data_IF_894284475483
#
_entry.id   IF_894284475483
#
_cell.length_a   1.000
_cell.length_b   1.000
_cell.length_c   1.000
_cell.angle_alpha   90.00
_cell.angle_beta   90.00
_cell.angle_gamma   90.00
#
_symmetry.space_group_name_H-M   'P 1'
#
loop_
_entity.id
_entity.type
_entity.pdbx_description
1 polymer ?
#
# COMPACT_ATOMS: atom_id res chain seq x y z
N UNK A 1 32.31 23.41 53.76
CA UNK A 1 31.32 23.20 53.72
C UNK A 1 30.12 23.19 52.85
N UNK A 2 30.31 22.50 51.95
CA UNK A 2 29.70 22.08 50.85
C UNK A 2 29.16 22.93 50.24
N UNK A 3 29.54 22.90 48.36
CA UNK A 3 28.53 23.12 47.47
C UNK A 3 27.97 21.87 47.65
N UNK A 4 26.84 22.14 46.90
CA UNK A 4 26.62 21.40 45.23
C UNK A 4 25.71 22.42 44.09
N UNK A 5 26.34 22.99 43.07
CA UNK A 5 26.67 22.27 41.81
C UNK A 5 25.06 22.52 41.16
N UNK A 6 24.93 22.96 40.08
CA UNK A 6 23.76 23.38 39.24
C UNK A 6 23.18 22.13 38.86
N UNK A 7 21.58 22.39 39.42
CA UNK A 7 20.81 21.52 38.59
C UNK A 7 20.31 22.30 37.11
N UNK A 8 21.32 20.98 36.09
CA UNK A 8 21.05 21.74 34.77
C UNK A 8 19.56 20.74 34.76
N UNK A 9 18.73 21.41 33.75
CA UNK A 9 17.77 20.51 33.68
C UNK A 9 17.73 19.79 32.33
N UNK A 10 17.60 18.59 32.58
CA UNK A 10 17.76 17.74 31.56
C UNK A 10 16.72 17.94 30.43
N UNK A 11 17.64 18.00 28.96
CA UNK A 11 16.56 17.94 28.05
C UNK A 11 15.75 17.26 28.24
N UNK A 12 14.45 17.12 27.85
CA UNK A 12 13.58 16.48 27.53
C UNK A 12 13.88 15.95 26.35
N UNK A 13 14.06 14.26 26.27
CA UNK A 13 14.38 13.30 25.24
C UNK A 13 13.19 13.71 24.61
N UNK A 14 13.43 13.76 23.80
CA UNK A 14 12.16 14.37 22.06
C UNK A 14 11.98 12.77 21.71
N UNK A 15 11.10 11.85 21.69
CA UNK A 15 10.91 10.30 21.09
C UNK A 15 10.66 10.70 19.90
N UNK A 16 11.31 10.31 18.86
CA UNK A 16 10.71 10.82 17.26
C UNK A 16 9.08 9.66 17.56
N UNK A 17 8.30 10.39 16.17
CA UNK A 17 7.03 9.78 16.09
C UNK A 17 7.74 8.33 15.27
N UNK A 18 7.12 7.18 15.48
CA UNK A 18 7.13 5.71 15.41
C UNK A 18 6.52 5.46 14.35
N UNK A 19 6.98 4.95 13.05
CA UNK A 19 6.09 4.59 11.98
C UNK A 19 4.71 3.57 12.69
N UNK A 20 4.79 3.10 13.42
CA UNK A 20 3.03 2.69 13.18
C UNK A 20 2.10 3.87 14.40
N UNK A 21 2.71 4.42 14.24
CA UNK A 21 1.78 6.01 15.37
C UNK A 21 1.42 7.19 13.82
N UNK A 22 2.66 6.96 13.32
CA UNK A 22 2.83 7.86 11.83
C UNK A 22 1.43 7.32 10.91
N UNK A 23 1.46 6.05 11.02
CA UNK A 23 0.58 4.71 10.35
C UNK A 23 -0.79 5.31 10.84
N UNK A 24 -0.93 5.07 12.08
CA UNK A 24 -2.20 5.04 12.53
C UNK A 24 -2.92 6.89 12.56
N UNK A 25 -2.02 7.68 12.74
CA UNK A 25 -2.16 9.00 12.78
C UNK A 25 -2.75 9.77 11.22
N UNK A 26 -2.54 9.09 10.25
CA UNK A 26 -2.62 9.06 8.91
C UNK A 26 -3.51 8.41 8.38
N UNK A 27 -4.33 6.96 9.22
CA UNK A 27 -4.89 6.89 8.25
C UNK A 27 -6.50 7.02 9.37
N UNK A 28 -6.19 7.63 10.54
CA UNK A 28 -7.47 7.76 11.03
C UNK A 28 -7.88 9.49 10.78
N UNK A 29 -6.89 10.25 10.58
CA UNK A 29 -6.84 11.67 10.65
C UNK A 29 -7.04 12.34 9.06
N UNK A 30 -6.60 11.83 8.48
CA UNK A 30 -5.98 12.23 7.52
C UNK A 30 -4.68 12.65 6.54
N UNK A 31 -4.30 12.06 5.58
CA UNK A 31 -3.12 12.34 5.16
C UNK A 31 -2.91 13.88 4.70
N UNK A 32 -4.01 14.27 3.85
CA UNK A 32 -4.07 15.58 3.45
C UNK A 32 -4.44 17.13 4.62
N UNK A 33 -5.41 16.45 5.64
CA UNK A 33 -5.72 17.43 6.78
C UNK A 33 -4.52 17.92 7.99
N UNK A 34 -3.49 16.99 7.95
CA UNK A 34 -2.73 16.92 8.48
C UNK A 34 -0.91 18.08 8.09
N UNK A 35 -1.16 19.42 8.72
CA UNK A 35 0.31 19.79 8.14
C UNK A 35 1.41 19.46 8.66
N UNK A 36 2.55 19.47 7.97
CA UNK A 36 3.90 19.27 8.75
C UNK A 36 4.59 19.58 10.11
N UNK A 37 3.49 20.69 10.35
CA UNK A 37 3.76 21.21 12.00
C UNK A 37 2.83 20.31 12.62
N UNK A 38 1.79 19.61 12.47
CA UNK A 38 0.86 18.73 13.42
C UNK A 38 1.65 17.69 13.27
N UNK A 39 1.86 17.24 12.48
CA UNK A 39 3.19 16.02 12.09
C UNK A 39 4.60 16.03 13.18
N UNK A 40 5.15 17.24 13.14
CA UNK A 40 6.16 17.81 14.15
C UNK A 40 5.57 17.86 15.54
N UNK A 41 4.62 18.47 15.77
CA UNK A 41 4.38 18.59 17.45
C UNK A 41 3.35 17.18 17.71
N UNK A 42 3.06 16.04 17.11
CA UNK A 42 2.96 14.79 17.06
C UNK A 42 3.89 13.74 17.20
N UNK A 43 4.78 14.10 16.73
CA UNK A 43 6.81 13.95 16.95
C UNK A 43 7.16 14.85 18.86
N UNK A 44 6.52 15.20 18.89
CA UNK A 44 7.26 16.10 20.15
C UNK A 44 8.25 17.42 19.68
N UNK A 45 8.00 17.43 18.45
CA UNK A 45 8.85 18.49 17.95
C UNK A 45 8.56 19.85 17.17
N UNK A 46 7.88 20.81 18.37
CA UNK A 46 7.48 21.98 18.44
C UNK A 46 8.11 22.81 17.36
N UNK A 47 9.37 22.72 16.75
CA UNK A 47 10.36 23.52 16.27
C UNK A 47 10.92 22.90 14.93
N UNK A 48 10.66 22.18 14.21
CA UNK A 48 11.18 21.08 13.45
C UNK A 48 11.67 22.14 11.99
N UNK A 49 12.67 22.43 11.68
CA UNK A 49 13.57 22.93 10.44
C UNK A 49 12.81 21.56 9.41
N UNK A 50 13.03 22.39 7.97
CA UNK A 50 12.83 21.84 6.92
C UNK A 50 14.23 20.74 6.32
N UNK A 51 13.93 19.36 6.10
CA UNK A 51 15.16 18.55 5.79
C UNK A 51 15.33 17.17 6.23
N UNK A 52 14.76 17.06 7.82
CA UNK A 52 15.39 15.88 8.13
C UNK A 52 13.71 14.96 7.69
N UNK A 53 13.49 13.57 8.60
CA UNK A 53 13.07 12.65 7.83
C UNK A 53 11.62 13.55 9.42
N UNK A 54 10.64 13.96 8.39
CA UNK A 54 9.54 14.91 9.33
C UNK A 54 9.08 15.16 8.36
N UNK A 55 8.89 14.96 7.13
CA UNK A 55 8.04 15.26 6.26
C UNK A 55 6.90 14.52 6.02
N UNK A 56 5.47 14.58 5.56
CA UNK A 56 4.68 13.68 5.34
C UNK A 56 5.25 12.95 4.02
N UNK A 57 5.93 13.43 2.96
CA UNK A 57 6.27 12.46 2.14
C UNK A 57 7.43 11.46 2.33
N UNK A 58 8.30 11.62 3.39
CA UNK A 58 8.98 10.55 3.71
C UNK A 58 8.77 9.75 4.90
N UNK A 59 7.53 10.10 5.61
CA UNK A 59 6.90 9.31 6.70
C UNK A 59 5.66 8.46 6.03
N UNK A 60 5.63 8.79 4.96
CA UNK A 60 4.72 7.62 3.79
C UNK A 60 5.87 6.51 3.03
N UNK A 61 6.90 7.25 2.71
CA UNK A 61 7.92 6.33 2.10
C UNK A 61 8.34 5.55 3.02
N UNK A 62 8.89 6.24 4.46
CA UNK A 62 9.26 5.33 5.00
C UNK A 62 8.68 3.66 5.48
N UNK A 63 6.62 4.43 5.55
CA UNK A 63 5.81 3.36 6.39
C UNK A 63 5.61 2.58 4.94
N UNK A 64 5.43 2.99 3.68
CA UNK A 64 5.45 1.81 2.62
C UNK A 64 7.09 0.92 2.05
N UNK A 65 8.29 1.72 2.72
CA UNK A 65 9.16 0.48 2.72
C UNK A 65 8.94 -0.03 3.98
N UNK A 66 8.70 0.24 5.02
CA UNK A 66 8.48 -0.98 6.06
C UNK A 66 7.49 -2.12 5.64
N UNK A 67 6.07 -1.66 5.45
CA UNK A 67 5.32 -2.45 5.10
C UNK A 67 5.85 -3.67 3.36
N UNK A 68 6.47 -3.50 2.61
CA UNK A 68 7.23 -3.77 1.67
C UNK A 68 7.98 -4.67 1.66
N UNK A 69 9.02 -4.21 2.44
CA UNK A 69 9.67 -5.49 3.18
C UNK A 69 9.19 -6.37 3.92
N UNK A 70 8.57 -6.21 4.63
CA UNK A 70 7.40 -7.54 5.37
C UNK A 70 6.75 -8.60 4.04
N UNK A 71 6.38 -7.87 3.87
CA UNK A 71 5.66 -8.64 2.43
C UNK A 71 6.73 -9.09 1.42
N UNK A 72 7.62 -8.90 1.04
CA UNK A 72 8.69 -9.26 0.15
C UNK A 72 9.12 -10.71 0.51
N UNK A 73 9.57 -10.96 1.53
CA UNK A 73 9.60 -12.48 2.02
C UNK A 73 9.01 -13.33 1.71
N UNK A 74 7.28 -13.22 1.76
CA UNK A 74 6.43 -13.96 1.33
C UNK A 74 6.19 -14.18 0.50
N UNK A 75 6.57 -13.18 -0.81
CA UNK A 75 6.29 -12.82 -2.17
C UNK A 75 7.24 -13.56 -2.76
N UNK A 76 8.55 -13.59 -2.24
CA UNK A 76 9.90 -14.40 -3.04
C UNK A 76 9.29 -15.56 -2.99
N UNK A 77 9.03 -15.93 -1.56
CA UNK A 77 8.68 -18.12 -1.75
C UNK A 77 7.79 -18.37 -2.15
N UNK A 78 6.61 -17.55 -2.39
CA UNK A 78 5.22 -17.80 -3.41
C UNK A 78 5.59 -18.21 -4.48
N UNK A 79 6.37 -16.56 -5.41
CA UNK A 79 7.23 -17.00 -6.77
C UNK A 79 7.90 -18.49 -6.90
N UNK A 80 8.78 -18.70 -6.32
CA UNK A 80 9.92 -19.88 -6.05
C UNK A 80 9.13 -21.07 -6.35
N UNK A 81 7.68 -20.97 -5.58
CA UNK A 81 7.13 -22.41 -5.80
C UNK A 81 6.03 -22.32 -6.81
N UNK A 82 5.74 -21.09 -7.91
CA UNK A 82 5.38 -21.33 -9.34
C UNK A 82 6.05 -22.15 -10.36
N UNK A 83 5.55 -22.46 -11.16
CA UNK A 83 6.00 -23.57 -12.17
C UNK A 83 6.27 -22.82 -13.48
N UNK A 84 6.15 -23.69 -14.56
CA UNK A 84 5.51 -23.12 -16.17
C UNK A 84 3.98 -23.39 -16.27
N UNK A 85 3.12 -23.89 -15.15
CA UNK A 85 2.19 -23.81 -15.82
C UNK A 85 1.16 -22.72 -15.04
N UNK A 86 1.84 -22.19 -13.98
CA UNK A 86 1.01 -21.09 -13.20
C UNK A 86 0.70 -19.79 -14.07
N UNK A 87 -0.16 -19.53 -14.01
CA UNK A 87 -1.73 -19.05 -14.91
C UNK A 87 -1.59 -17.02 -14.21
N UNK A 88 -2.47 -16.37 -14.95
CA UNK A 88 -2.75 -15.23 -14.06
C UNK A 88 -2.78 -15.21 -12.82
N UNK A 89 -4.14 -16.15 -12.23
CA UNK A 89 -4.46 -16.71 -10.65
C UNK A 89 -3.47 -16.49 -10.40
N UNK A 90 -2.40 -17.54 -10.42
CA UNK A 90 -1.29 -18.06 -9.81
C UNK A 90 -0.30 -16.45 -9.01
N UNK A 91 -0.59 -15.64 -10.26
CA UNK A 91 0.71 -14.57 -10.29
C UNK A 91 -0.40 -13.43 -9.63
N UNK A 92 -1.59 -13.30 -9.91
CA UNK A 92 -2.48 -12.08 -8.49
C UNK A 92 -2.27 -12.72 -7.30
N UNK A 93 -2.26 -13.91 -7.18
CA UNK A 93 -2.23 -14.40 -5.65
C UNK A 93 -0.88 -14.44 -4.82
N UNK A 94 0.20 -14.12 -5.78
CA UNK A 94 1.78 -13.81 -5.64
C UNK A 94 1.59 -12.38 -4.93
N UNK A 95 0.47 -11.10 -5.64
CA UNK A 95 0.50 -9.97 -5.26
C UNK A 95 -0.66 -9.85 -4.17
N UNK A 96 -1.55 -10.45 -4.12
CA UNK A 96 -2.30 -10.19 -2.62
C UNK A 96 -2.43 -10.92 -1.84
N UNK A 97 -1.98 -12.23 -1.25
CA UNK A 97 -1.94 -12.92 -0.76
C UNK A 97 -0.89 -12.80 0.65
N UNK A 98 0.52 -12.03 0.08
CA UNK A 98 1.28 -11.28 1.36
C UNK A 98 1.25 -10.24 1.96
N UNK A 99 -0.20 -9.37 1.08
CA UNK A 99 -0.84 -8.41 2.43
C UNK A 99 -1.58 -8.75 2.76
N UNK A 100 -2.72 -9.16 2.83
CA UNK A 100 -3.96 -10.19 3.44
C UNK A 100 -3.16 -11.07 4.38
N UNK A 101 -1.82 -11.87 4.46
CA UNK A 101 -1.55 -12.35 5.62
C UNK A 101 -1.00 -11.67 6.62
N UNK A 102 -0.07 -10.60 5.71
CA UNK A 102 0.20 -9.78 7.07
C UNK A 102 -0.74 -8.67 8.15
N UNK A 103 -1.38 -8.93 6.78
CA UNK A 103 -2.83 -8.06 7.51
C UNK A 103 -3.48 -8.53 8.63
N UNK A 104 -3.88 -10.21 8.31
CA UNK A 104 -4.35 -11.00 9.36
C UNK A 104 -3.38 -11.57 10.17
N UNK A 105 -2.20 -11.82 10.35
CA UNK A 105 -1.22 -11.80 11.58
C UNK A 105 -0.86 -10.24 12.56
N UNK A 106 -1.14 -9.48 11.42
CA UNK A 106 -0.97 -7.86 12.86
C UNK A 106 -1.64 -8.00 13.64
N UNK A 107 -3.13 -8.07 13.35
CA UNK A 107 -4.41 -7.72 14.08
C UNK A 107 -4.83 -6.47 13.31
N UNK A 108 -4.78 -5.48 14.04
CA UNK A 108 -5.36 -4.29 13.78
C UNK A 108 -4.30 -3.26 13.29
N UNK A 109 -3.99 -3.24 11.55
CA UNK A 109 -3.60 -2.38 10.72
C UNK A 109 -4.21 -1.20 10.22
N UNK A 110 -3.27 -0.36 9.60
CA UNK A 110 -4.16 1.51 9.25
C UNK A 110 -3.40 1.69 7.57
N UNK A 111 -2.54 0.42 7.04
CA UNK A 111 -1.52 0.76 6.00
C UNK A 111 -2.65 0.55 4.90
N UNK A 112 -3.47 -0.18 5.00
CA UNK A 112 -4.56 0.17 3.34
C UNK A 112 -5.00 1.44 3.34
N UNK A 113 -5.59 1.79 4.58
CA UNK A 113 -6.57 2.93 4.91
C UNK A 113 -5.86 4.08 4.45
N UNK A 114 -4.21 4.26 4.93
CA UNK A 114 -3.31 5.22 4.40
C UNK A 114 -2.84 5.14 2.60
N UNK A 115 -3.17 3.65 2.27
CA UNK A 115 -2.83 3.81 0.62
C UNK A 115 -3.89 4.62 0.11
N UNK A 116 -5.21 3.95 0.49
CA UNK A 116 -6.49 4.69 -0.12
C UNK A 116 -6.31 5.95 -0.33
N UNK A 117 -5.61 7.14 1.07
CA UNK A 117 -5.55 8.54 0.95
C UNK A 117 -4.60 8.55 0.00
N UNK A 118 -3.47 7.80 -0.10
CA UNK A 118 -2.01 8.44 -0.69
C UNK A 118 -3.24 8.47 -2.25
N UNK A 119 -3.55 7.61 -2.60
CA UNK A 119 -3.89 7.29 -4.06
C UNK A 119 -4.76 8.96 -4.59
N UNK A 120 -5.56 9.08 -3.67
CA UNK A 120 -6.07 10.34 -4.39
C UNK A 120 -5.54 11.22 -3.98
N UNK A 121 -3.60 11.62 -3.64
CA UNK A 121 -3.00 12.69 -3.43
C UNK A 121 -1.52 12.48 -4.87
N UNK A 122 -2.16 13.04 -5.43
CA UNK A 122 -0.94 12.42 -6.97
C UNK A 122 0.58 12.63 -6.75
N UNK A 123 1.29 13.93 -5.82
CA UNK A 123 2.28 13.92 -5.18
C UNK A 123 2.83 12.55 -4.07
N UNK A 124 1.86 12.34 -3.18
CA UNK A 124 1.94 10.74 -2.22
C UNK A 124 1.85 9.67 -3.25
N UNK A 125 1.06 9.65 -4.11
CA UNK A 125 0.71 8.50 -4.73
C UNK A 125 2.02 7.91 -5.72
N UNK A 126 2.97 8.85 -6.26
CA UNK A 126 4.66 8.92 -6.90
C UNK A 126 4.99 8.63 -6.21
N UNK A 127 5.12 9.18 -4.62
CA UNK A 127 6.06 8.08 -3.56
C UNK A 127 5.96 7.02 -3.28
N UNK A 128 4.43 6.53 -3.11
CA UNK A 128 4.48 5.19 -2.39
C UNK A 128 4.43 4.54 -3.83
N UNK A 129 4.22 4.55 -5.10
CA UNK A 129 4.49 4.07 -6.38
C UNK A 129 5.82 3.92 -6.53
N UNK A 130 6.52 4.77 -6.37
CA UNK A 130 8.01 4.80 -6.47
C UNK A 130 8.57 3.94 -5.91
N UNK A 131 8.62 3.42 -4.17
CA UNK A 131 9.01 2.68 -2.77
C UNK A 131 8.59 1.69 -3.61
N UNK A 132 7.06 0.70 -3.77
CA UNK A 132 6.38 -0.14 -3.73
C UNK A 132 7.14 -0.68 -4.94
N UNK A 133 7.44 -0.17 -6.37
CA UNK A 133 8.39 -0.38 -7.41
C UNK A 133 9.24 -0.81 -6.87
N UNK A 134 10.23 -0.88 -6.07
CA UNK A 134 11.84 -0.78 -5.67
C UNK A 134 12.15 -2.65 -5.27
N UNK A 135 11.06 -3.16 -5.06
CA UNK A 135 10.58 -4.35 -4.83
C UNK A 135 10.60 -5.13 -6.01
N UNK A 136 11.77 -6.15 -6.05
CA UNK A 136 11.80 -7.28 -7.11
C UNK A 136 10.78 -8.47 -7.48
N UNK A 137 10.46 -8.61 -6.37
CA UNK A 137 9.50 -9.93 -6.57
C UNK A 137 7.76 -9.35 -6.79
N UNK A 138 7.72 -7.80 -6.71
CA UNK A 138 6.34 -7.17 -6.95
C UNK A 138 6.53 -6.96 -8.73
N UNK A 139 7.59 -6.06 -8.68
CA UNK A 139 7.82 -5.76 -10.73
C UNK A 139 7.80 -7.75 -11.02
N UNK A 140 8.14 -8.64 -10.48
CA UNK A 140 8.22 -10.03 -11.35
C UNK A 140 7.29 -10.41 -11.66
N UNK A 141 6.38 -10.17 -10.58
CA UNK A 141 5.15 -10.94 -10.33
C UNK A 141 4.46 -10.27 -11.31
N UNK A 142 4.40 -9.17 -11.49
CA UNK A 142 3.57 -7.83 -12.11
C UNK A 142 3.66 -8.78 -13.80
N UNK A 143 4.96 -8.64 -13.92
CA UNK A 143 5.57 -8.84 -15.07
C UNK A 143 5.26 -10.20 -15.98
N UNK A 144 4.67 -10.95 -14.69
CA UNK A 144 4.17 -12.58 -15.18
C UNK A 144 2.87 -12.47 -15.37
N UNK A 145 1.98 -11.67 -14.83
CA UNK A 145 0.58 -11.51 -15.09
C UNK A 145 0.10 -10.71 -16.13
N UNK A 146 1.19 -9.97 -16.61
CA UNK A 146 0.89 -9.20 -18.12
C UNK A 146 1.51 -10.10 -19.13
N UNK A 147 2.63 -11.06 -18.96
CA UNK A 147 2.55 -12.23 -19.96
C UNK A 147 1.45 -13.74 -19.66
N UNK A 148 1.04 -13.48 -18.95
CA UNK A 148 -0.29 -14.83 -18.35
C UNK A 148 -1.65 -14.09 -19.18
N UNK A 149 -1.69 -12.97 -19.95
CA UNK A 149 -2.74 -12.39 -20.62
C UNK A 149 -2.25 -12.86 -22.21
N UNK A 150 -3.95 -12.92 -23.24
CA UNK A 150 -3.46 -12.69 -24.77
C UNK A 150 -2.94 -11.35 -24.54
N UNK A 151 -2.18 -10.60 -25.86
CA UNK A 151 -1.38 -9.81 -25.86
C UNK A 151 -2.50 -8.13 -26.27
N UNK A 152 -2.68 -7.46 -24.66
CA UNK A 152 -3.06 -6.58 -24.69
C UNK A 152 -2.27 -4.95 -25.10
N UNK A 153 -2.80 -4.29 -26.05
CA UNK A 153 -2.19 -2.91 -25.88
C UNK A 153 -2.15 -2.39 -24.74
N UNK A 154 -0.69 -1.48 -24.59
CA UNK A 154 -0.31 -1.37 -23.60
C UNK A 154 -1.01 0.27 -23.07
N UNK A 155 -1.33 0.96 -23.03
CA UNK A 155 -2.67 1.75 -22.54
C UNK A 155 -3.59 1.34 -21.76
N UNK A 156 -4.45 0.05 -22.35
CA UNK A 156 -5.24 -0.77 -21.84
C UNK A 156 -4.56 -1.45 -20.65
N UNK A 157 -3.61 -2.19 -20.81
CA UNK A 157 -2.65 -2.68 -19.80
C UNK A 157 -2.81 -1.85 -18.85
N UNK A 158 -1.96 -0.71 -18.89
CA UNK A 158 -1.81 0.41 -18.21
C UNK A 158 -3.02 1.00 -17.33
N UNK A 159 -4.29 0.99 -18.09
CA UNK A 159 -5.71 1.49 -17.54
C UNK A 159 -6.10 0.21 -16.53
N UNK A 160 -5.92 -1.17 -16.84
CA UNK A 160 -6.44 -2.32 -15.90
C UNK A 160 -5.61 -2.23 -15.19
N UNK A 161 -3.82 -1.88 -14.69
CA UNK A 161 -3.49 -1.63 -13.75
C UNK A 161 -3.56 -0.95 -12.66
N UNK A 162 -4.22 0.42 -13.27
CA UNK A 162 -4.49 1.35 -12.12
C UNK A 162 -5.78 0.80 -11.29
N UNK A 163 -6.70 0.52 -12.31
CA UNK A 163 -8.14 0.16 -11.88
C UNK A 163 -7.94 -1.58 -10.80
N UNK A 164 -6.68 -2.18 -10.70
CA UNK A 164 -7.07 -3.30 -10.31
C UNK A 164 -5.88 -2.83 -8.77
N UNK A 165 -4.91 -1.80 -8.68
CA UNK A 165 -4.34 -1.13 -7.92
C UNK A 165 -5.52 -0.22 -6.39
N UNK A 166 -6.53 0.23 -7.79
CA UNK A 166 -7.51 1.17 -6.68
C UNK A 166 -8.35 -0.14 -6.04
N UNK A 167 -8.56 -1.35 -6.97
CA UNK A 167 -9.71 -2.35 -5.79
C UNK A 167 -8.78 -2.88 -5.10
N UNK A 168 -7.51 -3.37 -5.51
CA UNK A 168 -6.80 -4.09 -3.60
C UNK A 168 -7.00 -3.12 -2.79
N UNK A 169 -6.56 -1.73 -2.73
CA UNK A 169 -6.21 -0.64 -1.66
C UNK A 169 -7.64 -0.25 -1.34
N UNK A 170 -8.66 -0.33 -1.75
CA UNK A 170 -9.67 0.18 -0.95
C UNK A 170 -10.53 -0.74 -0.33
N UNK A 171 -10.77 -2.34 -1.20
CA UNK A 171 -11.14 -3.45 -0.20
C UNK A 171 -10.54 -3.61 0.66
N UNK A 172 -9.12 -3.70 0.81
CA UNK A 172 -8.50 -4.08 1.96
C UNK A 172 -8.65 -3.04 2.86
N UNK A 173 -8.32 -1.69 2.69
CA UNK A 173 -9.27 -0.64 4.19
C UNK A 173 -10.82 -0.43 4.16
N UNK A 174 -11.62 -0.70 3.54
CA UNK A 174 -12.83 -1.19 4.23
C UNK A 174 -12.34 -2.37 5.24
N UNK A 175 -12.02 -3.43 4.61
CA UNK A 175 -11.39 -4.20 5.68
C UNK A 175 -10.83 -3.98 7.16
N UNK A 176 -9.81 -3.04 7.27
CA UNK A 176 -9.64 -2.87 8.27
C UNK A 176 -10.52 -1.73 9.25
N UNK A 177 -11.51 -1.14 8.43
CA UNK A 177 -12.54 -0.57 9.28
C UNK A 177 -13.47 -1.41 9.51
N UNK A 178 -13.83 -2.30 8.85
CA UNK A 178 -14.76 -3.44 9.70
C UNK A 178 -14.32 -3.73 10.92
N UNK A 179 -15.59 -3.68 11.69
CA UNK A 179 -15.62 -4.18 13.36
C UNK A 179 -15.46 -5.38 13.24
N UNK A 180 -14.54 -5.72 14.41
CA UNK A 180 -14.30 -7.25 15.00
C UNK A 180 -15.37 -7.99 15.09
N UNK A 181 -16.06 -7.22 15.76
CA UNK A 181 -17.57 -7.71 16.46
C UNK A 181 -18.82 -7.13 15.93
N UNK A 182 -19.48 -7.46 15.08
CA UNK A 182 -20.78 -7.17 14.75
C UNK A 182 -22.32 -7.86 14.95
N UNK A 183 -23.11 -8.37 15.56
CA UNK A 183 -24.00 -8.97 15.70
C UNK A 183 -25.00 -9.31 14.63
N UNK A 184 -24.64 -9.28 13.46
CA UNK A 184 -25.13 -9.93 12.48
C UNK A 184 -24.65 -11.02 11.11
N UNK A 185 -23.29 -10.79 11.23
CA UNK A 185 -22.62 -11.74 10.80
C UNK A 185 -20.47 -11.73 11.05
N UNK A 186 -19.95 -12.71 10.97
CA UNK A 186 -18.91 -12.11 11.53
C UNK A 186 -18.13 -11.66 10.39
N UNK A 187 -17.55 -10.84 10.17
CA UNK A 187 -17.22 -9.60 8.92
C UNK A 187 -15.99 -11.15 8.05
N UNK A 188 -16.14 -10.49 6.50
CA UNK A 188 -14.95 -12.04 5.97
C UNK A 188 -13.78 -11.81 6.51
N UNK A 189 -13.48 -13.10 6.40
CA UNK A 189 -12.27 -13.14 6.98
C UNK A 189 -10.99 -12.06 6.05
N UNK A 190 -10.07 -12.45 6.31
CA UNK A 190 -9.11 -12.09 5.18
C UNK A 190 -8.61 -12.57 3.97
N UNK A 191 -8.82 -13.84 4.11
CA UNK A 191 -8.95 -15.27 3.38
C UNK A 191 -9.79 -15.23 2.50
N UNK A 192 -11.18 -14.65 2.98
CA UNK A 192 -12.62 -14.77 2.26
C UNK A 192 -12.31 -13.59 0.80
N UNK A 193 -11.65 -12.00 1.53
CA UNK A 193 -11.40 -10.76 0.97
C UNK A 193 -10.34 -11.45 -0.50
N UNK A 194 -9.03 -12.16 0.27
CA UNK A 194 -8.48 -12.70 -0.61
C UNK A 194 -8.77 -13.31 -2.14
N UNK A 195 -9.96 -14.91 -1.56
CA UNK A 195 -10.28 -15.37 -2.79
C UNK A 195 -11.60 -13.83 -3.37
N UNK A 196 -12.31 -13.66 -2.99
CA UNK A 196 -13.39 -12.82 -4.03
C UNK A 196 -12.56 -11.46 -4.53
N UNK A 197 -11.09 -11.31 -4.06
CA UNK A 197 -10.04 -10.41 -4.52
C UNK A 197 -9.46 -11.11 -5.91
N UNK A 198 -9.46 -11.84 -6.28
CA UNK A 198 -8.65 -12.88 -6.84
C UNK A 198 -9.35 -13.46 -8.58
N UNK A 199 -10.88 -13.61 -7.76
CA UNK A 199 -11.62 -13.80 -9.30
C UNK A 199 -12.16 -12.00 -9.58
N UNK A 200 -12.40 -11.32 -9.04
CA UNK A 200 -12.65 -9.80 -9.31
C UNK A 200 -11.43 -9.43 -9.76
N UNK A 201 -10.30 -9.76 -10.17
CA UNK A 201 -8.96 -9.41 -10.33
C UNK A 201 -8.98 -9.87 -11.57
N UNK A 202 -8.95 -10.87 -11.92
CA UNK A 202 -9.07 -11.82 -13.09
C UNK A 202 -9.95 -11.42 -13.97
N UNK A 203 -11.25 -11.09 -13.67
CA UNK A 203 -11.96 -10.97 -14.72
C UNK A 203 -10.84 -9.46 -15.06
N UNK A 204 -10.85 -8.77 -14.43
CA UNK A 204 -10.70 -7.20 -14.66
C UNK A 204 -9.91 -7.31 -15.73
N UNK A 205 -8.87 -8.47 -15.50
CA UNK A 205 -7.23 -8.53 -16.28
C UNK A 205 -7.45 -9.37 -17.43
N UNK A 206 -8.96 -9.88 -17.80
CA UNK A 206 -9.45 -10.92 -18.74
C UNK A 206 -10.51 -10.99 -19.30
N UNK A 207 -11.23 -9.50 -19.37
CA UNK A 207 -12.00 -8.73 -20.06
C UNK A 207 -12.02 -8.63 -21.36
N UNK A 208 -13.11 -8.40 -22.23
CA UNK A 208 -12.64 -8.64 -23.65
C UNK A 208 -12.30 -6.68 -23.79
N UNK A 209 -11.14 -6.58 -24.76
CA UNK A 209 -11.14 -4.93 -25.33
C UNK A 209 -11.91 -4.27 -26.19
N UNK A 210 -12.97 -3.71 -25.93
CA UNK A 210 -13.64 -3.17 -26.61
C UNK A 210 -13.67 -2.28 -27.93
N UNK A 211 -12.67 -1.58 -27.44
CA UNK A 211 -11.63 -0.34 -28.60
C UNK A 211 -12.11 -1.20 -30.18
N UNK A 212 -12.51 -1.16 -30.95
CA UNK A 212 -12.93 -1.22 -32.09
C UNK A 212 -11.69 -0.48 -32.84
N UNK A 213 -10.81 -1.45 -33.72
CA UNK A 213 -10.21 -0.72 -34.42
C UNK A 213 -10.33 0.57 -35.21
N UNK A 214 -10.17 1.84 -34.57
CA UNK A 214 -9.97 2.99 -36.29
C UNK A 214 -8.94 2.36 -37.40
N UNK A 215 -9.72 2.05 -37.92
CA UNK A 215 -9.09 1.36 -39.20
C UNK A 215 -9.53 2.61 -39.88
N UNK A 216 -7.92 3.12 -40.78
CA UNK A 216 -7.76 4.62 -41.52
C UNK A 216 -8.88 4.81 -42.30
N UNK A 217 -9.61 5.84 -42.17
CA UNK A 217 -10.75 6.17 -42.83
C UNK A 217 -10.11 6.27 -44.78
N UNK A 218 -10.62 5.12 -45.46
CA UNK A 218 -10.56 5.22 -46.42
C UNK A 218 -11.55 6.45 -47.09
N UNK A 219 -10.93 7.20 -47.16
CA UNK A 219 -12.50 8.36 -47.49
C UNK A 219 -11.90 9.67 -48.65
N UNK A 220 -12.04 9.06 -49.74
CA UNK A 220 -12.01 9.36 -51.11
C UNK A 220 -10.44 10.35 -51.92
#
# INVERSE_FOLDING_TARGET
MTEPAGREARPRAIKPLSLPAAERLFAERGVRALSDRQIADAAGRGDAVTGGPGTKAELVRAITRGFTAEVERSRVAMIAETDSSAGIRDWLRCLIRPWTDHFSSAGTTYFARLCEQVMVASDLKAVVTTEACRSPSLRQAHRAVLRSLPALPDDVAAERGQIVGQVIVHMCADRERAPADGAAAQPPSWRDLEAGLLDALVGIWTAPCTRSGSGPGSGR
#
